data_IF_578732500157
#
_entry.id   IF_578732500157
#
_cell.length_a   1.000
_cell.length_b   1.000
_cell.length_c   1.000
_cell.angle_alpha   90.00
_cell.angle_beta   90.00
_cell.angle_gamma   90.00
#
_symmetry.space_group_name_H-M   'P 1'
#
loop_
_entity.id
_entity.type
_entity.pdbx_description
1 polymer ?
#
# COMPACT_ATOMS: atom_id res chain seq x y z
N UNK A 1 4.24 -4.46 20.86
CA UNK A 1 3.87 -5.62 19.83
C UNK A 1 3.07 -4.88 19.32
N UNK A 2 3.77 -5.00 17.51
CA UNK A 2 2.62 -3.81 16.60
C UNK A 2 0.95 -3.52 16.68
N UNK A 3 0.24 -4.21 17.80
CA UNK A 3 -0.66 -4.13 17.77
C UNK A 3 -1.21 -2.83 18.87
N UNK A 4 -0.02 -2.18 19.75
CA UNK A 4 0.45 -1.05 20.49
C UNK A 4 0.61 0.24 19.84
N UNK A 5 -0.27 0.69 19.23
CA UNK A 5 0.07 2.19 19.01
C UNK A 5 1.29 2.96 19.15
N UNK A 6 1.48 3.07 20.29
CA UNK A 6 2.65 3.71 20.76
C UNK A 6 4.20 3.06 20.29
N UNK A 7 3.92 1.77 20.88
CA UNK A 7 5.14 0.87 20.19
C UNK A 7 5.56 0.80 18.73
N UNK A 8 4.12 0.62 18.10
CA UNK A 8 3.87 1.01 16.43
C UNK A 8 4.71 1.99 15.85
N UNK A 9 4.52 3.34 16.57
CA UNK A 9 5.23 4.78 16.71
C UNK A 9 6.27 4.58 16.94
N UNK A 10 6.93 4.33 17.98
CA UNK A 10 8.51 4.59 18.20
C UNK A 10 9.07 3.42 17.48
N UNK A 11 8.72 2.28 16.94
CA UNK A 11 9.33 1.75 16.34
C UNK A 11 9.94 2.13 15.08
N UNK A 12 8.79 2.91 14.04
CA UNK A 12 8.64 3.56 13.11
C UNK A 12 9.16 4.75 13.04
N UNK A 13 9.33 5.55 14.13
CA UNK A 13 10.69 6.88 14.14
C UNK A 13 11.92 6.12 14.04
N UNK A 14 11.92 5.00 14.59
CA UNK A 14 13.58 4.73 14.64
C UNK A 14 13.88 4.66 13.07
N UNK A 15 13.36 3.86 12.63
CA UNK A 15 13.34 3.05 11.25
C UNK A 15 13.22 4.28 10.11
N UNK A 16 12.34 5.50 10.21
CA UNK A 16 12.30 6.52 9.97
C UNK A 16 13.16 7.91 9.89
N UNK A 17 14.13 7.96 10.74
CA UNK A 17 14.55 9.43 10.63
C UNK A 17 14.83 10.66 10.09
N UNK A 18 13.77 11.07 10.54
CA UNK A 18 13.83 13.02 10.25
C UNK A 18 12.93 13.02 9.20
N UNK A 19 11.29 11.62 9.02
CA UNK A 19 10.45 11.52 8.60
C UNK A 19 9.43 12.32 9.05
N UNK A 20 9.25 13.32 10.11
CA UNK A 20 8.46 14.02 11.45
C UNK A 20 7.21 12.92 11.50
N UNK A 21 7.65 11.28 11.55
CA UNK A 21 6.50 10.58 12.43
C UNK A 21 6.00 11.15 13.83
N UNK A 22 4.30 11.88 13.99
CA UNK A 22 4.19 12.01 15.19
C UNK A 22 3.40 10.94 16.07
N UNK A 23 2.64 9.91 14.92
CA UNK A 23 2.05 8.79 15.43
C UNK A 23 1.49 7.93 14.53
N UNK A 24 1.57 6.91 14.61
CA UNK A 24 0.75 5.52 14.03
C UNK A 24 0.00 4.64 14.70
N UNK A 25 -1.05 4.66 13.90
CA UNK A 25 -2.64 3.42 14.17
C UNK A 25 -2.67 2.69 13.88
N UNK A 26 -2.83 1.35 14.17
CA UNK A 26 -3.60 0.04 13.57
C UNK A 26 -4.36 -0.06 13.09
N UNK A 27 -4.67 -0.44 11.82
CA UNK A 27 -6.32 -0.22 11.23
C UNK A 27 -6.99 -1.38 11.06
N UNK A 28 -5.48 -2.25 10.41
CA UNK A 28 -5.78 -3.49 9.81
C UNK A 28 -5.10 -4.81 10.28
N UNK A 29 -5.34 -5.90 11.02
CA UNK A 29 -4.59 -6.92 11.33
C UNK A 29 -4.44 -8.28 10.15
N UNK A 30 -3.74 -8.82 9.69
CA UNK A 30 -3.64 -9.91 9.02
C UNK A 30 -2.77 -10.97 9.91
N UNK A 31 -2.77 -12.34 10.67
CA UNK A 31 -1.68 -13.48 10.80
C UNK A 31 -2.55 -14.56 9.50
N UNK A 32 -0.93 -14.91 9.02
CA UNK A 32 -1.03 -15.77 8.72
C UNK A 32 0.12 -16.83 9.11
N UNK A 33 -0.48 -17.51 9.62
CA UNK A 33 0.97 -19.15 10.69
C UNK A 33 1.56 -19.16 9.69
N UNK A 34 2.73 -19.28 10.35
CA UNK A 34 4.00 -19.94 9.98
C UNK A 34 4.46 -19.26 8.54
N UNK A 35 3.80 -17.87 8.14
CA UNK A 35 4.06 -17.49 6.43
C UNK A 35 4.45 -15.79 7.36
N UNK A 36 3.38 -15.00 7.45
CA UNK A 36 3.77 -13.85 7.27
C UNK A 36 2.87 -13.05 8.46
N UNK A 37 2.69 -12.08 9.20
CA UNK A 37 2.07 -11.05 9.73
C UNK A 37 1.73 -9.42 9.06
N UNK A 38 0.57 -8.99 8.52
CA UNK A 38 0.85 -8.12 7.74
C UNK A 38 -0.40 -7.27 8.83
N UNK A 39 0.38 -5.64 9.27
CA UNK A 39 -0.59 -4.51 10.20
C UNK A 39 -0.96 -3.40 8.87
N UNK A 40 -1.80 -3.10 8.59
CA UNK A 40 -2.09 -1.76 8.23
C UNK A 40 -2.18 -0.95 9.08
N UNK A 41 -1.93 0.20 8.78
CA UNK A 41 -1.69 1.19 9.78
C UNK A 41 -1.72 2.82 8.95
N UNK A 42 -2.17 3.26 9.85
CA UNK A 42 -2.51 5.13 9.38
C UNK A 42 -1.16 6.18 9.90
N UNK A 43 -0.45 6.64 9.14
CA UNK A 43 1.16 7.41 9.53
C UNK A 43 0.37 8.82 9.95
N UNK A 44 1.01 9.78 10.89
CA UNK A 44 0.09 10.44 10.57
C UNK A 44 1.76 11.43 10.63
N UNK A 45 2.32 11.96 9.83
CA UNK A 45 4.03 12.97 9.23
C UNK A 45 3.35 14.04 9.22
N UNK A 46 3.89 14.73 10.31
CA UNK A 46 3.94 16.58 10.14
C UNK A 46 2.32 17.40 9.91
N UNK A 47 2.13 17.21 8.82
CA UNK A 47 0.63 17.86 8.69
C UNK A 47 -0.12 17.02 7.58
N UNK A 48 0.33 15.84 6.77
CA UNK A 48 -0.16 14.47 6.35
C UNK A 48 -0.45 13.56 6.87
N UNK A 49 -1.42 12.71 6.43
CA UNK A 49 -1.81 11.49 7.07
C UNK A 49 -1.56 10.35 5.59
N UNK A 50 -0.79 9.38 5.55
CA UNK A 50 -0.41 8.61 4.54
C UNK A 50 -0.92 6.70 5.77
N UNK A 51 -1.42 6.30 4.66
CA UNK A 51 -1.99 5.01 4.69
C UNK A 51 -0.48 3.98 4.55
N UNK A 52 -0.35 3.33 5.20
CA UNK A 52 0.66 2.34 5.32
C UNK A 52 0.48 0.75 5.36
N UNK A 53 1.08 -0.19 5.51
CA UNK A 53 1.08 -1.07 6.62
C UNK A 53 2.33 -2.13 6.20
N UNK A 54 2.77 -2.64 7.70
CA UNK A 54 3.86 -3.33 7.83
C UNK A 54 3.90 -5.29 7.72
N UNK A 55 4.86 -5.20 6.54
CA UNK A 55 4.72 -6.96 6.53
C UNK A 55 5.85 -7.63 7.67
N UNK A 56 5.50 -7.98 8.37
CA UNK A 56 6.85 -9.29 9.01
C UNK A 56 6.90 -10.50 8.38
N UNK A 57 8.01 -10.88 8.15
CA UNK A 57 8.05 -12.58 7.63
C UNK A 57 8.81 -13.12 8.64
N UNK A 58 9.43 -14.75 8.14
CA UNK A 58 10.01 -15.29 9.34
C UNK A 58 11.60 -14.84 9.08
N UNK A 59 12.22 -14.90 10.08
CA UNK A 59 13.83 -14.69 10.22
C UNK A 59 14.71 -15.00 8.68
N UNK A 60 13.95 -15.92 8.11
CA UNK A 60 14.66 -16.41 7.31
C UNK A 60 14.17 -16.60 5.37
N UNK A 61 13.41 -15.15 6.04
CA UNK A 61 13.01 -14.82 4.45
C UNK A 61 13.59 -13.30 4.47
N UNK A 62 14.27 -13.04 4.65
CA UNK A 62 15.06 -11.92 4.91
C UNK A 62 15.42 -11.28 3.92
N UNK A 63 15.78 -12.25 2.68
CA UNK A 63 16.40 -11.89 1.10
C UNK A 63 14.86 -11.45 0.27
N UNK A 64 14.07 -12.27 0.69
CA UNK A 64 12.93 -12.02 -0.15
C UNK A 64 12.38 -10.91 0.27
N UNK A 65 12.27 -10.57 1.35
CA UNK A 65 11.49 -9.63 1.97
C UNK A 65 12.61 -8.58 1.40
N UNK A 66 13.49 -8.03 0.78
CA UNK A 66 14.73 -7.04 0.85
C UNK A 66 14.12 -7.26 -1.08
N UNK A 67 14.24 -8.04 -1.47
CA UNK A 67 14.22 -7.71 -3.34
C UNK A 67 12.61 -7.58 -3.11
N UNK A 68 11.43 -7.79 -2.67
CA UNK A 68 10.51 -7.21 -2.64
C UNK A 68 9.90 -5.74 -2.26
N UNK A 69 10.43 -5.74 -1.65
CA UNK A 69 11.12 -3.79 -0.59
C UNK A 69 11.85 -3.17 -2.08
N UNK A 70 12.40 -3.62 -2.70
CA UNK A 70 13.55 -2.77 -3.90
C UNK A 70 12.26 -2.53 -5.26
N UNK A 71 11.39 -3.35 -4.82
CA UNK A 71 10.18 -3.57 -6.54
C UNK A 71 9.41 -2.55 -5.91
N UNK A 72 9.30 -2.04 -4.56
CA UNK A 72 8.35 -0.56 -4.58
C UNK A 72 8.77 0.42 -4.48
N UNK A 73 8.91 0.91 -5.79
CA UNK A 73 9.42 2.39 -6.87
C UNK A 73 8.47 3.23 -6.80
N UNK A 74 7.14 3.21 -6.41
CA UNK A 74 6.15 3.89 -6.91
C UNK A 74 6.55 5.09 -5.56
N UNK A 75 6.87 6.81 -5.94
CA UNK A 75 7.41 7.86 -4.47
C UNK A 75 5.74 7.75 -3.92
N UNK A 76 6.11 7.76 -2.80
CA UNK A 76 5.61 7.86 -1.62
C UNK A 76 5.91 9.57 -0.86
N UNK A 77 4.68 10.18 0.12
CA UNK A 77 5.23 10.91 1.12
C UNK A 77 6.62 10.56 1.97
N UNK A 78 7.05 9.25 1.85
CA UNK A 78 8.01 8.96 2.83
C UNK A 78 9.19 8.76 1.74
N UNK A 79 9.17 9.31 0.84
CA UNK A 79 10.24 9.11 -0.71
C UNK A 79 10.99 7.81 -1.15
N UNK A 80 10.12 7.16 -0.14
CA UNK A 80 10.69 5.72 -0.41
C UNK A 80 9.28 4.77 -0.51
N UNK A 81 9.55 3.66 -1.82
CA UNK A 81 8.03 2.93 -1.72
C UNK A 81 7.91 2.00 -0.56
N UNK A 82 9.07 1.56 -0.17
CA UNK A 82 9.29 0.72 0.93
C UNK A 82 10.45 0.69 1.88
N UNK A 83 10.02 0.80 2.79
CA UNK A 83 11.40 0.70 4.23
C UNK A 83 11.74 -0.57 4.53
N UNK A 84 12.67 -1.20 4.89
CA UNK A 84 12.95 -2.32 6.02
C UNK A 84 12.94 -1.92 7.45
N UNK A 85 13.09 -2.64 8.34
CA UNK A 85 12.85 -2.05 9.62
C UNK A 85 13.62 -2.68 10.33
N UNK A 86 14.69 -1.77 10.70
CA UNK A 86 15.99 -2.54 11.21
C UNK A 86 15.71 -3.53 12.63
N UNK A 87 16.38 -4.58 12.52
CA UNK A 87 16.62 -5.39 13.89
C UNK A 87 14.72 -6.61 14.23
N UNK A 88 14.37 -6.43 12.82
CA UNK A 88 13.22 -7.28 12.28
C UNK A 88 13.50 -7.46 11.32
N UNK A 89 12.56 -9.11 10.93
CA UNK A 89 12.78 -9.02 9.24
C UNK A 89 10.94 -8.66 8.93
N UNK A 90 11.27 -7.56 8.52
CA UNK A 90 9.66 -6.71 8.17
C UNK A 90 10.00 -5.03 7.55
N UNK A 91 9.09 -5.29 6.75
CA UNK A 91 9.36 -4.25 6.00
C UNK A 91 7.54 -2.93 6.24
N UNK A 92 8.11 -1.69 5.92
CA UNK A 92 6.72 -0.84 5.88
C UNK A 92 6.81 -0.54 4.50
N UNK A 93 5.38 -0.31 3.62
CA UNK A 93 5.52 0.07 2.28
C UNK A 93 4.20 0.68 2.71
N UNK A 94 4.32 1.73 1.56
CA UNK A 94 3.40 3.22 1.29
C UNK A 94 2.51 3.57 0.48
N UNK A 95 1.47 3.81 0.61
CA UNK A 95 0.67 3.84 -0.23
C UNK A 95 1.44 4.70 -1.18
N UNK A 96 1.09 4.46 -3.11
CA UNK A 96 0.74 3.47 -3.45
C UNK A 96 0.98 2.26 -3.93
N UNK A 97 2.24 1.87 -3.02
CA UNK A 97 2.70 0.51 -2.96
C UNK A 97 2.36 -0.65 -2.34
N UNK A 98 1.70 -1.97 -3.06
CA UNK A 98 1.43 -2.92 -2.76
C UNK A 98 2.07 -3.92 -2.93
N UNK A 99 2.45 -4.86 -2.11
CA UNK A 99 3.09 -6.03 -2.87
C UNK A 99 2.47 -7.15 -3.18
N UNK A 100 1.44 -7.18 -3.72
CA UNK A 100 0.67 -7.57 -4.48
C UNK A 100 -0.52 -7.47 -4.94
N UNK A 101 -0.95 -6.11 -4.82
CA UNK A 101 -1.63 -5.47 -5.82
C UNK A 101 -1.34 -4.31 -6.60
N UNK A 102 -0.44 -5.22 -8.19
CA UNK A 102 0.44 -4.23 -8.89
C UNK A 102 -0.52 -3.02 -9.71
N UNK A 103 -1.61 -2.94 -10.07
CA UNK A 103 -2.40 -1.75 -10.34
C UNK A 103 -2.55 -0.92 -9.32
N UNK A 104 -1.97 -0.78 -8.34
CA UNK A 104 -2.02 0.27 -7.29
C UNK A 104 -1.21 1.64 -8.05
N UNK A 105 0.06 1.35 -8.31
CA UNK A 105 0.53 2.45 -8.40
C UNK A 105 0.02 3.04 -9.80
N UNK A 106 -0.75 2.76 -10.87
CA UNK A 106 -1.10 3.14 -12.03
C UNK A 106 -2.46 3.79 -11.86
N UNK A 107 -3.63 3.00 -10.40
CA UNK A 107 -4.48 3.82 -10.35
C UNK A 107 -3.78 4.70 -9.55
N UNK A 108 -3.19 5.32 -8.55
CA UNK A 108 -2.66 6.90 -8.13
C UNK A 108 -2.10 7.79 -9.13
N UNK A 109 -1.51 7.35 -10.15
CA UNK A 109 -1.10 8.36 -11.08
C UNK A 109 -2.51 8.60 -12.30
N UNK A 110 -2.28 9.79 -12.37
CA UNK A 110 -3.81 10.09 -12.83
C UNK A 110 -3.26 9.93 -14.33
N UNK A 111 -2.24 9.83 -15.32
CA UNK A 111 -1.32 9.69 -16.78
C UNK A 111 -1.97 7.83 -16.79
N UNK A 112 -0.99 7.62 -16.06
CA UNK A 112 -1.47 5.98 -16.12
C UNK A 112 -2.54 5.22 -15.96
N UNK A 113 -3.84 5.90 -15.03
CA UNK A 113 -5.11 5.72 -14.37
C UNK A 113 -5.47 5.66 -15.80
N UNK A 114 -5.73 7.30 -16.79
CA UNK A 114 -6.61 7.30 -17.76
C UNK A 114 -6.39 6.46 -18.61
N UNK A 115 -5.14 6.02 -18.47
CA UNK A 115 -4.29 4.48 -19.65
C UNK A 115 -5.41 3.53 -19.29
N UNK A 116 -4.91 2.81 -18.39
CA UNK A 116 -5.53 1.90 -17.73
C UNK A 116 -6.85 1.57 -17.78
N UNK A 117 -7.87 3.08 -17.00
CA UNK A 117 -9.29 2.84 -17.67
C UNK A 117 -9.83 2.83 -19.04
N UNK A 118 -8.95 3.62 -19.99
CA UNK A 118 -9.47 3.92 -21.53
C UNK A 118 -8.84 2.30 -22.54
N UNK A 119 -7.99 1.43 -21.88
CA UNK A 119 -7.84 -0.22 -22.17
C UNK A 119 -8.83 -0.57 -21.90
N UNK A 120 -9.60 -0.94 -20.16
CA UNK A 120 -10.26 -1.80 -19.61
C UNK A 120 -11.76 -1.31 -20.12
N UNK A 121 -12.07 0.01 -20.12
CA UNK A 121 -13.02 0.41 -20.41
C UNK A 121 -13.47 1.66 -21.85
N UNK A 122 -12.92 0.94 -23.01
CA UNK A 122 -13.09 1.93 -24.06
C UNK A 122 -14.29 2.49 -24.46
N UNK A 123 -15.31 2.07 -24.12
CA UNK A 123 -16.92 2.69 -24.21
C UNK A 123 -17.26 3.85 -23.07
N UNK A 124 -16.46 3.62 -22.26
CA UNK A 124 -17.24 4.40 -21.10
C UNK A 124 -15.68 5.81 -21.07
N UNK A 125 -15.82 7.07 -22.45
CA UNK A 125 -14.72 7.36 -22.17
C UNK A 125 -14.88 8.86 -21.08
N UNK A 126 -16.14 9.23 -20.52
CA UNK A 126 -16.50 9.74 -19.36
C UNK A 126 -15.79 9.72 -17.97
N UNK A 127 -15.22 8.16 -17.96
CA UNK A 127 -14.59 7.54 -17.03
C UNK A 127 -13.02 8.00 -16.61
N UNK A 128 -12.56 7.85 -18.12
CA UNK A 128 -10.99 7.69 -17.99
C UNK A 128 -10.22 9.10 -17.49
N UNK A 129 -10.63 10.13 -17.37
CA UNK A 129 -10.54 11.31 -16.96
C UNK A 129 -11.25 11.42 -15.41
N UNK A 130 -11.97 10.25 -14.82
CA UNK A 130 -12.66 10.70 -14.06
C UNK A 130 -10.93 10.65 -12.40
N UNK A 131 -11.49 11.53 -11.38
CA UNK A 131 -11.09 11.61 -10.19
C UNK A 131 -11.10 9.99 -9.52
N UNK A 132 -10.11 9.83 -8.52
CA UNK A 132 -10.64 8.63 -7.96
C UNK A 132 -10.18 8.45 -6.07
N UNK A 133 -11.25 8.31 -5.63
CA UNK A 133 -11.83 8.27 -4.28
C UNK A 133 -11.49 6.94 -3.53
N UNK A 134 -10.39 6.93 -2.70
CA UNK A 134 -9.99 5.30 -1.67
C UNK A 134 -11.04 5.15 -0.89
N UNK A 135 -11.45 4.46 -1.18
CA UNK A 135 -12.62 3.75 0.00
C UNK A 135 -12.51 2.76 1.10
N UNK A 136 -11.88 1.61 0.72
CA UNK A 136 -11.53 0.52 1.43
C UNK A 136 -9.68 0.16 0.71
N UNK A 137 -8.96 0.11 1.26
CA UNK A 137 -7.13 -0.49 1.19
C UNK A 137 -7.78 -1.88 2.36
N UNK A 138 -6.97 -3.12 2.04
CA UNK A 138 -6.26 -4.39 2.86
C UNK A 138 -5.29 -5.00 1.73
N UNK A 139 -4.31 -4.64 2.38
CA UNK A 139 -3.08 -4.64 2.29
C UNK A 139 -2.87 -6.12 1.29
N UNK A 140 -2.28 -6.62 0.24
CA UNK A 140 -1.61 -7.93 -0.15
C UNK A 140 -3.15 -8.46 -0.91
N UNK A 141 -4.65 -7.88 -0.19
CA UNK A 141 -5.86 -7.93 -0.88
C UNK A 141 -6.35 -8.02 -1.80
N UNK A 142 -7.28 -6.41 -1.35
CA UNK A 142 -7.92 -5.65 -2.62
C UNK A 142 -8.03 -4.06 -2.31
N UNK A 143 -7.85 -3.32 -2.81
CA UNK A 143 -8.15 -2.07 -2.91
C UNK A 143 -9.49 -1.87 -3.57
N UNK A 144 -10.11 -0.86 -3.30
CA UNK A 144 -11.47 -0.53 -3.79
C UNK A 144 -12.23 1.05 -3.37
N UNK A 145 -12.29 1.45 -4.86
CA UNK A 145 -12.28 2.97 -5.05
C UNK A 145 -13.57 3.22 -5.71
N UNK A 146 -13.74 4.62 -5.57
CA UNK A 146 -15.45 4.67 -6.45
C UNK A 146 -14.14 6.22 -7.28
N UNK A 147 -14.25 5.82 -8.48
CA UNK A 147 -14.17 7.05 -9.63
C UNK A 147 -16.15 8.01 -9.93
N UNK A 148 -15.07 9.00 -10.21
CA UNK A 148 -16.19 9.62 -10.34
C UNK A 148 -15.64 10.63 -11.63
N UNK A 149 -16.69 10.50 -12.72
CA UNK A 149 -16.52 11.39 -14.16
C UNK A 149 -17.09 12.90 -13.97
N UNK A 150 -16.61 13.42 -15.02
CA UNK A 150 -17.42 14.92 -14.70
C UNK A 150 -18.38 14.89 -15.74
N UNK A 151 -19.31 14.16 -16.07
CA UNK A 151 -20.37 13.71 -16.34
C UNK A 151 -21.55 13.47 -15.11
N UNK A 152 -21.24 13.51 -14.20
CA UNK A 152 -21.61 12.63 -13.29
C UNK A 152 -21.97 11.29 -13.04
N UNK A 153 -21.08 10.17 -13.85
CA UNK A 153 -20.75 9.19 -14.19
C UNK A 153 -19.95 8.24 -13.00
N UNK A 154 -20.42 7.55 -12.07
CA UNK A 154 -19.92 6.86 -10.92
C UNK A 154 -19.70 5.53 -11.28
N UNK A 155 -18.71 4.53 -11.16
CA UNK A 155 -18.21 4.07 -11.28
C UNK A 155 -17.22 2.77 -9.64
N UNK A 156 -17.16 1.44 -9.50
CA UNK A 156 -16.46 1.03 -8.41
C UNK A 156 -15.54 0.65 -8.90
N UNK A 157 -14.13 0.99 -8.95
CA UNK A 157 -12.61 0.06 -8.84
C UNK A 157 -12.29 -1.20 -7.96
N UNK A 158 -12.32 -2.39 -8.39
CA UNK A 158 -11.87 -3.01 -7.02
C UNK A 158 -10.19 -3.60 -7.60
N UNK A 159 -9.21 -3.57 -7.33
CA UNK A 159 -8.15 -4.22 -7.63
C UNK A 159 -7.65 -5.16 -6.69
N UNK A 160 -7.47 -6.53 -7.17
CA UNK A 160 -7.04 -7.58 -6.50
C UNK A 160 -5.83 -7.68 -6.47
N UNK A 161 -5.03 -8.57 -5.63
CA UNK A 161 -3.86 -9.23 -5.44
C UNK A 161 -3.45 -10.63 -6.58
N UNK A 162 -2.80 -9.84 -7.00
CA UNK A 162 -2.29 -11.46 -8.53
C UNK A 162 -2.17 -12.85 -7.77
N UNK A 163 -2.49 -13.46 -8.87
CA UNK A 163 -2.70 -14.58 -8.25
C UNK A 163 -0.78 -14.92 -8.28
N UNK A 164 -0.45 -15.64 -6.65
CA UNK A 164 0.80 -16.22 -7.21
C UNK A 164 0.29 -17.83 -8.00
N UNK A 165 1.26 -17.48 -8.98
CA UNK A 165 1.68 -18.89 -9.25
C UNK A 165 2.65 -19.35 -8.42
N UNK A 166 2.86 -20.14 -7.71
CA UNK A 166 3.69 -20.86 -7.04
C UNK A 166 3.90 -21.99 -8.25
N UNK A 167 4.95 -21.57 -8.81
CA UNK A 167 5.51 -22.90 -9.47
C UNK A 167 6.13 -23.90 -8.26
N UNK A 168 5.58 -25.10 -8.69
CA UNK A 168 6.02 -26.15 -7.83
C UNK A 168 7.38 -26.66 -8.19
#
# INVERSE_FOLDING_TARGET
MLLDDERLTSMLDDALPGAGLRAAQATYVRYKPQTACIVACRLTLADVQVDAYVRLERPTSQDHLTNDARKAAARSPLAHGAVLLPGLTAALYTQPNDRRIAALPDLADDDRRRKLLAHALPDHRALWSSSLQALRWKPERRFVAALQGRDGMRALVKAYAGRSSAAF
#
